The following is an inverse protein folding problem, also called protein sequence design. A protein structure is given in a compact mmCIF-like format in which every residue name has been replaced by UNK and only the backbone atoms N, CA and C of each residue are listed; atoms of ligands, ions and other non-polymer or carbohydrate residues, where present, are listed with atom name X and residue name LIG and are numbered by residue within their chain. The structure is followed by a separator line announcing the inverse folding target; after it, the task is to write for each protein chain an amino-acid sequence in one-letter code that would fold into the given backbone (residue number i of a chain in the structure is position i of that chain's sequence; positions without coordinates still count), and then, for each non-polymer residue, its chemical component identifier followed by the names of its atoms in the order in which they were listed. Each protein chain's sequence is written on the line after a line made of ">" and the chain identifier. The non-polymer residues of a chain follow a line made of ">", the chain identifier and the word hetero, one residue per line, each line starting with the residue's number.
data_IF_299194451962
#
_entry.id   IF_299194451962
#
_cell.length_a   1.000
_cell.length_b   1.000
_cell.length_c   1.000
_cell.angle_alpha   90.00
_cell.angle_beta   90.00
_cell.angle_gamma   90.00
#
_symmetry.space_group_name_H-M   'P 1'
#
loop_
_entity.id
_entity.type
_entity.pdbx_description
1 polymer ?
#
# COMPACT_ATOMS: atom_id res chain seq x y z
N UNK A 1 29.01 12.12 17.30
CA UNK A 1 28.41 10.86 16.69
C UNK A 1 27.09 11.12 15.33
N UNK A 2 27.68 11.17 14.07
CA UNK A 2 26.36 10.99 13.62
C UNK A 2 25.98 9.80 13.27
N UNK A 3 24.88 9.65 13.45
CA UNK A 3 23.35 8.88 13.15
C UNK A 3 23.44 8.60 11.62
N UNK A 4 24.23 8.27 10.96
CA UNK A 4 23.67 7.92 9.20
C UNK A 4 22.44 6.79 9.42
N UNK A 5 21.41 7.35 8.89
CA UNK A 5 20.48 6.40 9.15
C UNK A 5 20.22 5.93 8.01
N UNK A 6 20.74 4.71 7.87
CA UNK A 6 20.83 3.84 6.79
C UNK A 6 19.25 3.78 6.89
N UNK A 7 18.64 4.36 5.35
CA UNK A 7 17.56 3.98 5.22
C UNK A 7 17.67 2.70 4.27
N UNK A 8 18.06 1.63 5.21
CA UNK A 8 17.48 0.45 4.46
C UNK A 8 16.25 0.81 3.30
N UNK A 9 16.12 0.70 2.26
CA UNK A 9 15.47 0.25 1.13
C UNK A 9 14.99 -1.37 1.31
N UNK A 10 15.58 -2.30 2.21
CA UNK A 10 15.09 -3.55 2.02
C UNK A 10 14.16 -4.22 3.38
N UNK A 11 13.65 -3.31 4.05
CA UNK A 11 12.42 -2.95 5.44
C UNK A 11 11.37 -2.82 4.94
N UNK A 12 11.57 -2.46 3.87
CA UNK A 12 9.60 -2.52 3.14
C UNK A 12 9.08 -3.95 2.75
N UNK A 13 9.04 -4.65 3.51
CA UNK A 13 8.42 -6.21 3.76
C UNK A 13 6.86 -6.13 3.02
N UNK A 14 6.74 -6.58 1.68
CA UNK A 14 5.99 -6.57 1.07
C UNK A 14 5.14 -7.83 1.25
N UNK A 15 4.02 -7.43 2.44
CA UNK A 15 3.01 -8.71 2.53
C UNK A 15 2.36 -9.04 1.21
N UNK A 16 1.94 -10.16 0.80
CA UNK A 16 1.49 -10.43 -0.39
C UNK A 16 0.40 -11.21 0.19
N UNK A 17 -0.39 -11.19 -0.27
CA UNK A 17 -2.12 -11.36 0.17
C UNK A 17 -2.96 -12.39 -0.98
N UNK A 18 -3.55 -13.69 -0.28
CA UNK A 18 -4.43 -13.83 -1.52
C UNK A 18 -5.84 -13.91 -1.54
N UNK A 19 -6.13 -13.57 -2.25
CA UNK A 19 -7.61 -13.06 -2.54
C UNK A 19 -8.23 -14.03 -3.66
N UNK A 20 -9.67 -13.97 -3.43
CA UNK A 20 -10.34 -14.72 -4.63
C UNK A 20 -10.08 -14.15 -5.90
N UNK A 21 -10.56 -14.25 -7.26
CA UNK A 21 -10.04 -13.81 -8.58
C UNK A 21 -10.97 -12.71 -8.84
N UNK A 22 -12.42 -12.89 -8.54
CA UNK A 22 -13.15 -11.85 -8.36
C UNK A 22 -12.78 -10.82 -7.89
N UNK A 23 -12.87 -10.84 -6.95
CA UNK A 23 -12.13 -9.70 -5.87
C UNK A 23 -10.83 -8.96 -6.33
N UNK A 24 -9.94 -9.87 -7.00
CA UNK A 24 -8.87 -9.07 -7.55
C UNK A 24 -9.48 -7.94 -8.44
N UNK A 25 -10.31 -8.71 -9.59
CA UNK A 25 -10.74 -7.95 -10.62
C UNK A 25 -11.01 -6.85 -9.98
N UNK A 26 -12.35 -6.68 -8.99
CA UNK A 26 -12.97 -5.22 -8.93
C UNK A 26 -11.78 -4.63 -8.04
N UNK A 27 -10.65 -4.96 -7.34
CA UNK A 27 -9.67 -4.03 -6.91
C UNK A 27 -8.47 -3.71 -8.00
N UNK A 28 -8.60 -3.85 -8.93
CA UNK A 28 -8.11 -3.68 -10.35
C UNK A 28 -8.77 -2.24 -10.93
N UNK A 29 -10.29 -2.94 -11.16
CA UNK A 29 -11.20 -1.49 -11.43
C UNK A 29 -11.25 -0.33 -11.05
N UNK A 30 -11.29 -0.50 -9.37
CA UNK A 30 -11.26 0.54 -8.72
C UNK A 30 -9.99 1.35 -8.78
N UNK A 31 -8.74 0.46 -8.38
CA UNK A 31 -7.50 1.42 -8.77
C UNK A 31 -7.37 2.28 -10.41
N UNK A 32 -7.75 1.72 -11.12
CA UNK A 32 -8.02 2.09 -12.49
C UNK A 32 -8.99 3.46 -12.42
N UNK A 33 -10.49 3.77 -11.93
CA UNK A 33 -10.98 4.45 -11.54
C UNK A 33 -9.90 5.68 -10.98
N UNK A 34 -9.91 5.59 -9.49
CA UNK A 34 -9.12 5.93 -8.96
C UNK A 34 -7.83 6.81 -9.19
N UNK A 35 -7.22 6.04 -9.92
CA UNK A 35 -5.60 6.51 -10.79
C UNK A 35 -4.72 6.17 -9.86
N UNK A 36 -4.75 5.43 -9.19
CA UNK A 36 -3.75 4.68 -7.94
C UNK A 36 -3.37 3.70 -7.89
N UNK A 37 -2.13 3.19 -7.23
CA UNK A 37 -2.27 1.60 -7.13
C UNK A 37 -2.91 0.58 -6.69
N UNK A 38 -2.87 -0.31 -6.78
CA UNK A 38 -4.15 -1.53 -6.13
C UNK A 38 -3.63 -1.27 -4.52
N UNK A 39 -2.41 -1.36 -4.23
CA UNK A 39 -1.96 -1.37 -2.63
C UNK A 39 -2.92 -0.34 -1.90
N UNK A 40 -2.97 1.22 -2.68
CA UNK A 40 -3.45 2.20 -2.13
C UNK A 40 -5.47 1.82 -1.45
N UNK A 41 -5.86 1.29 -2.66
CA UNK A 41 -7.25 0.78 -2.43
C UNK A 41 -7.51 -0.47 -1.17
N UNK A 42 -6.18 -1.07 -1.12
CA UNK A 42 -6.39 -2.11 -0.34
C UNK A 42 -5.99 -1.70 1.00
N UNK A 43 -4.81 -0.71 1.38
CA UNK A 43 -4.70 0.19 2.79
C UNK A 43 -5.71 0.71 3.59
N UNK A 44 -6.27 1.40 2.24
CA UNK A 44 -7.46 2.33 3.12
C UNK A 44 -8.73 1.27 3.17
N UNK A 45 -9.18 0.57 2.50
CA UNK A 45 -9.94 -0.35 2.73
C UNK A 45 -9.54 -1.14 3.89
N UNK A 46 -8.45 -1.97 4.07
CA UNK A 46 -8.28 -2.34 5.62
C UNK A 46 -8.25 -1.58 6.71
N UNK A 47 -7.89 -0.05 6.77
CA UNK A 47 -7.94 0.95 7.61
C UNK A 47 -9.32 1.51 8.29
N UNK A 48 -10.40 1.39 6.81
CA UNK A 48 -11.86 1.30 6.94
C UNK A 48 -12.66 0.68 7.46
N UNK A 49 -11.90 -1.41 7.52
CA UNK A 49 -12.30 -1.99 8.35
C UNK A 49 -11.91 -2.29 9.95
N UNK A 50 -10.86 -1.23 9.78
CA UNK A 50 -10.70 -1.24 11.15
C UNK A 50 -9.08 -2.19 11.70
N UNK A 51 -8.69 -2.18 10.79
CA UNK A 51 -7.18 -2.70 10.35
C UNK A 51 -6.09 -1.13 10.95
N UNK A 52 -5.63 -1.36 12.17
CA UNK A 52 -4.19 -0.33 12.16
C UNK A 52 -3.33 -0.24 10.99
N UNK A 53 -3.55 0.82 10.03
CA UNK A 53 -2.83 1.07 8.80
C UNK A 53 -1.53 2.39 9.53
N UNK A 54 -0.34 2.23 9.76
CA UNK A 54 0.41 3.03 9.84
C UNK A 54 0.20 4.69 8.44
N UNK A 55 -0.33 5.72 9.33
CA UNK A 55 -0.50 6.93 8.20
C UNK A 55 0.32 7.55 7.11
N UNK A 56 1.43 6.83 7.05
CA UNK A 56 3.01 7.19 6.33
C UNK A 56 2.85 5.68 4.96
N UNK A 57 1.65 4.35 5.29
CA UNK A 57 1.68 3.65 4.84
C UNK A 57 1.01 4.04 3.25
N UNK A 58 -0.45 4.73 3.98
CA UNK A 58 -0.51 5.56 2.78
C UNK A 58 -0.20 6.65 2.04
N UNK A 59 0.56 6.39 1.24
CA UNK A 59 1.73 7.05 0.39
C UNK A 59 1.47 6.86 -0.78
N UNK A 60 1.53 6.77 -2.17
CA UNK A 60 1.36 6.76 -2.98
C UNK A 60 2.87 6.92 -3.41
N UNK A 61 3.98 6.12 -3.61
CA UNK A 61 5.58 6.25 -3.87
C UNK A 61 5.39 7.02 -5.16
N UNK A 62 5.15 6.50 -5.91
CA UNK A 62 5.00 7.54 -7.44
C UNK A 62 5.25 8.82 -7.50
N UNK A 63 4.54 9.24 -6.72
CA UNK A 63 4.97 10.82 -6.47
C UNK A 63 5.46 11.15 -5.58
N UNK A 64 6.76 10.91 -5.07
CA UNK A 64 7.50 11.13 -4.08
C UNK A 64 9.12 11.31 -4.93
N UNK A 65 9.16 11.65 -6.39
CA UNK A 65 10.17 12.00 -7.31
C UNK A 65 9.70 13.20 -6.98
#
# INVERSE_FOLDING_TARGET
>A
MKQVEARSDADDEHLQIQVPGVTKRDLGQRALDAREPIRMIVLRALEAYGVNVPPEAISDRRKRN
#
